data_IF_301253208505
#
_entry.id   IF_301253208505
#
_cell.length_a   1.000
_cell.length_b   1.000
_cell.length_c   1.000
_cell.angle_alpha   90.00
_cell.angle_beta   90.00
_cell.angle_gamma   90.00
#
_symmetry.space_group_name_H-M   'P 1'
#
loop_
_entity.id
_entity.type
_entity.pdbx_description
1 polymer ?
#
# COMPACT_ATOMS: atom_id res chain seq x y z
N UNK A 1 -10.48 27.08 -2.39
CA UNK A 1 -9.06 27.03 -2.48
C UNK A 1 -9.17 25.79 -2.41
N UNK A 2 -8.56 24.85 -3.62
CA UNK A 2 -8.72 24.06 -4.52
C UNK A 2 -8.20 22.97 -3.46
N UNK A 3 -9.02 22.02 -3.66
CA UNK A 3 -9.12 20.78 -3.26
C UNK A 3 -7.88 19.62 -3.39
N UNK A 4 -7.20 19.29 -2.87
CA UNK A 4 -6.08 18.23 -2.86
C UNK A 4 -5.79 16.99 -3.62
N UNK A 5 -6.99 17.14 -3.71
CA UNK A 5 -7.23 15.63 -4.78
C UNK A 5 -6.35 15.13 -5.87
N UNK A 6 -5.45 15.95 -5.87
CA UNK A 6 -4.13 15.68 -6.92
C UNK A 6 -3.58 14.71 -6.81
N UNK A 7 -2.97 13.97 -7.59
CA UNK A 7 -2.60 12.61 -7.90
C UNK A 7 -1.55 12.65 -6.87
N UNK A 8 -1.80 10.96 -5.99
CA UNK A 8 -0.87 11.09 -5.66
C UNK A 8 0.48 10.24 -6.18
N UNK A 9 1.51 11.12 -6.34
CA UNK A 9 2.47 10.99 -7.02
C UNK A 9 3.45 10.66 -5.90
N UNK A 10 4.34 9.61 -6.55
CA UNK A 10 5.35 9.43 -5.69
C UNK A 10 6.55 9.52 -6.55
N UNK A 11 7.59 9.95 -5.05
CA UNK A 11 9.12 9.30 -5.99
C UNK A 11 9.22 7.98 -6.12
N UNK A 12 9.75 7.43 -7.28
CA UNK A 12 9.81 6.48 -7.19
C UNK A 12 11.09 5.66 -6.92
N UNK A 13 12.19 6.42 -7.18
CA UNK A 13 13.16 5.91 -6.93
C UNK A 13 14.22 5.98 -5.76
N UNK A 14 13.76 6.83 -4.65
CA UNK A 14 13.37 6.67 -3.60
C UNK A 14 12.83 5.42 -2.76
N UNK A 15 11.78 5.43 -3.09
CA UNK A 15 10.48 4.27 -2.85
C UNK A 15 11.30 3.02 -2.74
N UNK A 16 11.88 2.76 -4.47
CA UNK A 16 12.52 1.64 -4.98
C UNK A 16 13.44 1.15 -3.64
N UNK A 17 14.76 2.37 -3.30
CA UNK A 17 15.66 2.23 -2.42
C UNK A 17 15.14 1.82 -1.04
N UNK A 18 13.74 2.43 -0.58
CA UNK A 18 14.08 2.34 0.82
C UNK A 18 13.33 1.11 1.21
N UNK A 19 12.01 0.46 0.19
CA UNK A 19 10.77 -0.34 0.31
C UNK A 19 11.15 -1.83 0.58
N UNK A 20 12.24 -1.73 1.00
CA UNK A 20 12.98 -3.39 1.48
C UNK A 20 11.78 -3.78 2.29
N UNK A 21 11.18 -3.88 3.56
CA UNK A 21 10.38 -4.08 4.20
C UNK A 21 8.93 -4.27 3.30
N UNK A 22 8.84 -3.53 2.89
CA UNK A 22 7.10 -3.67 1.76
C UNK A 22 7.50 -4.99 0.86
N UNK A 23 8.49 -5.33 0.05
CA UNK A 23 9.07 -6.35 -0.78
C UNK A 23 9.15 -7.83 -0.11
N UNK A 24 9.85 -7.82 1.21
CA UNK A 24 9.90 -8.57 1.75
C UNK A 24 8.78 -9.71 2.41
N UNK A 25 7.49 -8.82 2.95
CA UNK A 25 6.07 -8.92 3.21
C UNK A 25 5.45 -8.97 2.06
N UNK A 26 5.43 -8.69 0.84
CA UNK A 26 5.05 -8.62 0.04
C UNK A 26 5.57 -10.58 -0.61
N UNK A 27 6.74 -10.61 -1.04
CA UNK A 27 7.12 -11.98 -0.98
C UNK A 27 6.57 -13.23 -0.59
N UNK A 28 5.76 -12.95 1.04
CA UNK A 28 5.81 -14.07 1.89
C UNK A 28 4.75 -14.19 1.76
N UNK A 29 3.91 -13.00 1.14
CA UNK A 29 2.30 -13.30 0.51
C UNK A 29 2.48 -13.61 -0.92
N UNK A 30 3.09 -13.75 -1.77
CA UNK A 30 2.92 -14.13 -3.06
C UNK A 30 3.50 -15.90 -2.31
N UNK A 31 4.07 -15.95 -1.59
CA UNK A 31 4.35 -17.66 -1.38
C UNK A 31 3.47 -18.30 -1.06
N UNK A 32 2.05 -17.69 -0.59
CA UNK A 32 0.94 -18.30 0.13
C UNK A 32 0.03 -18.73 -1.26
N UNK A 33 0.45 -17.98 -2.26
CA UNK A 33 -0.59 -18.66 -3.82
C UNK A 33 -0.02 -19.20 -4.46
N UNK A 34 -0.61 -20.06 -4.84
CA UNK A 34 -0.79 -21.60 -5.55
C UNK A 34 -1.14 -21.08 -6.91
N UNK A 35 0.26 -20.98 -8.22
CA UNK A 35 -0.01 -20.43 -9.13
C UNK A 35 0.14 -21.73 -9.76
N UNK A 36 -0.47 -21.89 -11.62
CA UNK A 36 -1.00 -22.70 -12.60
C UNK A 36 0.39 -22.22 -13.47
N UNK A 37 0.59 -21.10 -13.45
CA UNK A 37 1.86 -20.69 -14.05
C UNK A 37 0.85 -20.16 -15.98
N UNK A 38 -0.28 -19.57 -16.11
CA UNK A 38 -1.17 -19.61 -17.23
C UNK A 38 -1.81 -18.46 -16.87
N UNK A 39 -2.22 -18.00 -15.59
CA UNK A 39 -3.11 -16.86 -15.14
C UNK A 39 -2.87 -15.43 -15.72
N UNK A 40 -3.71 -15.00 -15.66
CA UNK A 40 -4.08 -13.22 -15.77
C UNK A 40 -4.47 -12.94 -14.63
N UNK A 41 -3.40 -12.16 -13.53
CA UNK A 41 -2.55 -11.82 -12.74
C UNK A 41 -3.50 -9.90 -12.85
N UNK A 42 -3.93 -9.41 -11.45
CA UNK A 42 -3.62 -8.09 -11.48
C UNK A 42 -3.03 -7.42 -9.74
N UNK A 43 -1.68 -7.15 -10.51
CA UNK A 43 -1.16 -6.55 -9.37
C UNK A 43 -1.56 -5.62 -8.74
N UNK A 44 -2.36 -4.86 -7.85
CA UNK A 44 -3.32 -3.75 -7.16
C UNK A 44 -2.50 -2.78 -6.91
N UNK A 45 -2.07 -2.13 -7.13
CA UNK A 45 -1.19 -1.06 -6.63
C UNK A 45 0.53 -1.59 -6.35
N UNK A 46 0.82 -1.73 -8.10
CA UNK A 46 2.31 -2.06 -8.44
C UNK A 46 3.35 -1.85 -7.89
N UNK A 47 2.92 -0.44 -7.77
CA UNK A 47 4.24 0.30 -7.62
C UNK A 47 4.94 0.20 -8.69
N UNK A 48 6.19 0.65 -8.07
CA UNK A 48 7.57 0.21 -9.22
C UNK A 48 7.57 -0.90 -9.92
N UNK A 49 7.05 -2.09 -10.19
CA UNK A 49 7.09 -3.11 -10.36
C UNK A 49 7.54 -4.66 -9.73
N UNK A 50 8.50 -4.44 -8.59
CA UNK A 50 9.38 -5.23 -7.83
C UNK A 50 8.21 -6.82 -7.58
N UNK A 51 7.23 -6.25 -7.28
CA UNK A 51 6.51 -7.67 -6.84
C UNK A 51 5.62 -8.51 -8.44
N UNK A 52 5.10 -7.38 -8.92
CA UNK A 52 5.05 -7.74 -10.32
C UNK A 52 6.32 -8.64 -10.89
N UNK A 53 7.54 -8.29 -10.69
CA UNK A 53 8.44 -9.00 -11.66
C UNK A 53 8.25 -10.53 -11.06
N UNK A 54 8.57 -10.82 -9.68
CA UNK A 54 8.13 -11.82 -9.17
C UNK A 54 6.90 -13.00 -9.61
N UNK A 55 5.84 -12.14 -9.73
CA UNK A 55 4.36 -12.68 -10.22
C UNK A 55 4.88 -13.38 -11.53
N UNK A 56 5.38 -12.36 -12.50
CA UNK A 56 5.72 -12.68 -13.86
C UNK A 56 6.63 -14.12 -14.11
N UNK A 57 7.95 -14.50 -12.93
CA UNK A 57 8.57 -15.22 -12.87
C UNK A 57 7.62 -16.29 -12.88
N UNK A 58 6.69 -16.61 -12.00
CA UNK A 58 5.98 -17.35 -11.47
C UNK A 58 4.97 -17.53 -12.94
N UNK A 59 5.04 -16.56 -13.56
CA UNK A 59 3.30 -17.62 -14.88
C UNK A 59 4.28 -17.14 -15.97
N UNK A 60 5.11 -18.66 -16.60
CA UNK A 60 5.93 -18.94 -17.61
C UNK A 60 4.67 -18.32 -19.06
N UNK A 61 3.29 -19.18 -18.59
CA UNK A 61 2.45 -18.59 -19.69
C UNK A 61 1.58 -17.57 -19.84
N UNK A 62 1.80 -16.92 -18.02
CA UNK A 62 0.65 -16.19 -18.06
C UNK A 62 0.74 -14.72 -18.08
N UNK A 63 0.12 -13.57 -17.46
CA UNK A 63 0.66 -12.08 -17.74
C UNK A 63 -0.10 -11.46 -16.48
N UNK A 64 0.74 -10.25 -16.64
CA UNK A 64 0.02 -9.54 -15.58
C UNK A 64 -0.17 -8.02 -15.61
N UNK A 65 -1.51 -7.95 -15.16
CA UNK A 65 -1.82 -6.49 -15.15
C UNK A 65 -1.60 -5.34 -14.17
N UNK A 66 -0.60 -4.61 -13.97
CA UNK A 66 -0.04 -4.02 -12.83
C UNK A 66 -1.20 -2.50 -12.86
N UNK A 67 -1.58 -2.35 -11.96
CA UNK A 67 -2.32 -1.09 -11.85
C UNK A 67 -1.87 -0.84 -10.58
N UNK A 68 -1.50 0.91 -10.79
CA UNK A 68 -1.00 2.12 -9.97
C UNK A 68 -2.10 3.74 -10.36
N UNK A 69 -2.12 4.50 -9.21
CA UNK A 69 -2.71 5.42 -9.45
C UNK A 69 -1.55 6.36 -10.05
N UNK A 70 -0.51 6.07 -9.62
CA UNK A 70 0.91 7.51 -9.71
C UNK A 70 1.33 6.94 -10.97
N UNK A 71 1.30 7.73 -11.86
CA UNK A 71 2.44 7.73 -13.15
C UNK A 71 3.49 7.02 -12.72
N UNK A 72 4.14 8.44 -12.03
CA UNK A 72 5.73 8.37 -11.79
C UNK A 72 6.19 6.48 -10.98
N UNK A 73 5.19 5.86 -10.50
CA UNK A 73 5.46 4.37 -10.36
C UNK A 73 5.20 3.57 -11.68
N UNK A 74 4.29 3.93 -12.53
CA UNK A 74 3.48 3.07 -13.55
C UNK A 74 5.18 3.27 -14.66
N UNK A 75 5.73 4.48 -14.72
CA UNK A 75 6.69 4.32 -15.48
C UNK A 75 8.38 3.84 -15.21
N UNK A 76 8.34 3.75 -13.57
CA UNK A 76 10.05 3.17 -13.15
C UNK A 76 9.37 1.57 -13.66
N UNK A 77 8.03 0.81 -13.45
CA UNK A 77 7.89 0.01 -13.31
C UNK A 77 7.97 -0.70 -15.08
N UNK A 78 7.85 0.21 -15.69
CA UNK A 78 7.86 0.05 -17.38
C UNK A 78 9.64 -0.28 -17.59
N UNK A 79 9.86 0.75 -17.08
CA UNK A 79 11.57 0.35 -16.79
C UNK A 79 12.06 -0.53 -16.44
N UNK A 80 11.60 -0.70 -15.38
CA UNK A 80 12.33 -1.99 -14.61
C UNK A 80 11.78 -3.61 -14.98
N UNK A 81 10.45 -3.80 -15.85
CA UNK A 81 10.10 -4.69 -16.27
C UNK A 81 10.36 -5.29 -17.88
N UNK A 82 10.30 -4.37 -18.38
CA UNK A 82 10.97 -4.13 -19.86
C UNK A 82 12.13 -5.17 -20.40
N UNK A 83 12.84 -5.14 -20.05
CA UNK A 83 14.36 -6.20 -20.26
C UNK A 83 13.83 -7.77 -20.14
N UNK A 84 13.14 -8.03 -19.05
CA UNK A 84 13.10 -9.15 -18.85
C UNK A 84 11.45 -9.60 -19.13
N UNK A 85 10.88 -9.02 -19.40
CA UNK A 85 9.01 -9.08 -19.50
C UNK A 85 8.62 -8.87 -20.15
N UNK A 86 8.98 -8.14 -21.53
CA UNK A 86 8.44 -7.59 -22.09
C UNK A 86 7.12 -8.47 -23.12
N UNK A 87 6.03 -8.14 -23.45
CA UNK A 87 4.96 -8.70 -23.96
C UNK A 87 3.95 -9.61 -23.13
N UNK A 88 4.88 -9.56 -21.66
CA UNK A 88 3.64 -10.48 -20.64
C UNK A 88 3.00 -9.40 -19.52
N UNK A 89 3.18 -8.05 -19.59
CA UNK A 89 2.77 -7.14 -18.98
C UNK A 89 1.86 -6.59 -19.41
N UNK A 90 1.05 -5.39 -18.81
CA UNK A 90 0.13 -4.69 -19.01
C UNK A 90 0.35 -3.31 -17.79
N UNK A 91 0.58 -2.12 -17.86
CA UNK A 91 0.33 -0.85 -16.76
C UNK A 91 -0.77 -0.46 -16.97
N UNK A 92 -1.30 -0.09 -16.00
CA UNK A 92 -2.67 0.80 -16.13
C UNK A 92 -2.50 1.90 -15.43
N UNK A 93 -2.93 3.07 -15.60
CA UNK A 93 -3.17 4.10 -14.73
C UNK A 93 -4.60 4.16 -13.88
N UNK A 94 -5.32 3.47 -12.57
CA UNK A 94 -6.48 3.55 -12.46
C UNK A 94 -6.13 3.84 -10.94
N UNK A 95 -7.85 4.34 -10.17
CA UNK A 95 -8.18 4.28 -8.87
C UNK A 95 -8.64 2.72 -8.82
N UNK A 96 -8.27 2.23 -8.22
CA UNK A 96 -8.29 0.79 -7.47
C UNK A 96 -9.77 1.03 -6.76
N UNK A 97 -10.60 2.31 -6.65
CA UNK A 97 -11.77 2.41 -6.23
C UNK A 97 -13.38 1.96 -7.41
N UNK A 98 -12.30 2.06 -8.88
CA UNK A 98 -13.17 2.65 -9.80
C UNK A 98 -12.14 1.72 -11.18
N UNK A 99 -11.80 0.36 -10.95
CA UNK A 99 -11.15 -0.21 -12.03
C UNK A 99 -11.88 -0.47 -13.84
N UNK A 100 -11.29 0.09 -14.86
CA UNK A 100 -12.02 -0.48 -16.01
C UNK A 100 -11.97 -1.62 -16.29
N UNK A 101 -11.96 -2.32 -15.39
CA UNK A 101 -12.13 -4.25 -16.01
C UNK A 101 -13.40 -4.55 -15.35
N UNK A 102 -14.26 -5.54 -15.94
CA UNK A 102 -15.32 -6.53 -15.85
C UNK A 102 -14.53 -7.67 -16.18
N UNK A 103 -14.37 -8.99 -14.65
CA UNK A 103 -14.19 -10.22 -15.65
C UNK A 103 -13.34 -10.63 -16.24
N UNK A 104 -12.06 -9.68 -16.32
CA UNK A 104 -10.91 -9.86 -16.67
C UNK A 104 -9.75 -10.52 -16.33
N UNK A 105 -9.63 -11.05 -14.87
CA UNK A 105 -8.41 -11.37 -14.35
C UNK A 105 -8.90 -12.73 -13.56
N UNK A 106 -7.92 -13.83 -13.59
CA UNK A 106 -8.37 -15.05 -13.19
C UNK A 106 -7.82 -14.98 -11.37
N UNK A 107 -6.97 -13.82 -11.02
CA UNK A 107 -6.64 -13.82 -9.62
C UNK A 107 -6.31 -12.25 -9.33
N UNK A 108 -6.13 -11.40 -8.41
CA UNK A 108 -5.62 -10.24 -7.62
C UNK A 108 -4.92 -10.54 -6.63
N UNK A 109 -3.71 -9.94 -7.04
CA UNK A 109 -2.56 -10.02 -5.69
C UNK A 109 -2.45 -8.72 -4.96
N UNK A 110 -2.34 -8.17 -4.11
CA UNK A 110 -2.10 -6.83 -4.02
C UNK A 110 -1.27 -6.41 -2.54
N UNK A 111 -0.28 -6.00 -2.26
CA UNK A 111 0.63 -5.74 -0.60
C UNK A 111 0.96 -4.19 -0.82
N UNK A 112 0.42 -3.50 0.64
CA UNK A 112 0.86 -2.34 0.99
C UNK A 112 0.37 -1.23 0.24
N UNK A 113 -0.79 -1.93 -0.38
CA UNK A 113 -1.66 -0.55 -1.41
C UNK A 113 -2.90 -0.13 -0.65
N UNK A 114 -3.53 -1.07 -0.07
CA UNK A 114 -5.22 -0.72 0.14
C UNK A 114 -5.74 -0.03 0.84
N UNK A 115 -4.44 0.25 2.08
CA UNK A 115 -4.78 0.92 3.47
C UNK A 115 -4.14 2.51 3.09
N UNK A 116 -4.22 3.14 1.80
CA UNK A 116 -4.22 4.03 1.33
C UNK A 116 -5.47 4.28 0.29
N UNK A 117 -6.09 3.69 0.49
CA UNK A 117 -7.79 3.58 -0.61
C UNK A 117 -8.83 3.97 0.54
N UNK A 118 -9.39 5.36 0.60
CA UNK A 118 -10.49 5.22 1.75
C UNK A 118 -11.36 5.05 1.74
N UNK A 119 -12.30 4.50 0.46
CA UNK A 119 -13.34 3.64 0.72
C UNK A 119 -13.10 2.36 0.41
N UNK A 120 -13.75 1.35 1.36
CA UNK A 120 -13.25 0.20 1.38
C UNK A 120 -14.65 -0.88 0.55
N UNK A 121 -15.18 -0.24 0.98
CA UNK A 121 -16.40 -0.93 -0.12
C UNK A 121 -16.51 -0.48 -1.69
N UNK A 122 -16.18 0.60 -1.95
CA UNK A 122 -16.29 0.85 -3.11
C UNK A 122 -14.70 0.18 -3.66
N UNK A 123 -13.66 -0.16 -2.90
CA UNK A 123 -12.51 -0.51 -3.06
C UNK A 123 -12.97 -2.08 -3.46
N UNK A 124 -13.36 -2.72 -2.37
CA UNK A 124 -13.95 -4.33 -2.85
C UNK A 124 -14.61 -4.76 -3.37
N UNK A 125 -16.03 -3.68 -4.19
CA UNK A 125 -16.79 -3.99 -5.33
C UNK A 125 -16.01 -3.87 -6.10
N UNK A 126 -14.96 -3.02 -6.75
CA UNK A 126 -14.53 -3.02 -7.73
C UNK A 126 -13.15 -4.25 -8.21
N UNK A 127 -12.73 -4.43 -7.32
CA UNK A 127 -11.87 -5.92 -7.32
C UNK A 127 -12.69 -7.12 -7.80
N UNK A 128 -14.50 -6.79 -6.95
CA UNK A 128 -14.50 -8.14 -7.24
C UNK A 128 -15.63 -8.37 -8.88
N UNK A 129 -15.69 -6.85 -9.18
CA UNK A 129 -16.22 -6.76 -10.92
C UNK A 129 -14.90 -7.06 -11.85
N UNK A 130 -13.78 -7.15 -11.57
CA UNK A 130 -12.80 -7.30 -11.93
C UNK A 130 -12.30 -8.40 -12.55
N UNK A 131 -12.72 -9.59 -11.19
CA UNK A 131 -12.54 -10.64 -11.18
C UNK A 131 -13.28 -11.94 -11.71
N UNK A 132 -12.73 -13.14 -12.64
CA UNK A 132 -13.58 -14.21 -13.63
C UNK A 132 -14.33 -14.84 -12.44
N UNK A 133 -15.57 -15.68 -12.72
CA UNK A 133 -16.21 -16.08 -11.94
C UNK A 133 -14.97 -17.65 -11.56
N UNK A 134 -15.09 -17.70 -9.97
CA UNK A 134 -13.99 -18.56 -9.19
C UNK A 134 -12.73 -18.01 -9.51
N UNK A 135 -12.48 -16.65 -9.71
CA UNK A 135 -11.05 -15.74 -9.27
C UNK A 135 -11.24 -15.49 -7.90
N UNK A 136 -9.41 -15.43 -7.37
CA UNK A 136 -9.47 -15.25 -6.13
C UNK A 136 -8.54 -13.60 -6.03
N UNK A 137 -8.87 -13.34 -4.65
CA UNK A 137 -8.08 -12.38 -3.80
C UNK A 137 -6.90 -13.19 -3.12
N UNK A 138 -5.88 -12.34 -2.73
CA UNK A 138 -4.66 -12.26 -1.66
C UNK A 138 -4.29 -10.97 -1.84
N UNK A 139 -4.38 -10.41 -0.80
CA UNK A 139 -3.77 -9.38 -0.31
C UNK A 139 -2.82 -9.19 0.95
N UNK A 140 -2.51 -8.21 1.77
CA UNK A 140 -1.83 -7.55 2.70
C UNK A 140 -1.67 -6.36 2.51
N UNK A 141 -1.91 -5.78 3.84
CA UNK A 141 -2.02 -3.61 3.97
C UNK A 141 -1.57 -3.55 5.55
N UNK A 142 -1.71 -2.19 5.43
CA UNK A 142 -1.51 -1.80 7.15
C UNK A 142 -3.17 -2.29 7.44
N UNK A 143 -3.33 -2.46 8.64
CA UNK A 143 -5.01 -2.52 9.09
C UNK A 143 -4.96 -2.63 10.71
N UNK A 144 -6.17 -2.55 11.57
CA UNK A 144 -6.23 -2.57 12.84
C UNK A 144 -5.38 -0.84 13.46
N UNK A 145 -4.61 -1.91 14.29
CA UNK A 145 -3.77 -1.08 15.58
C UNK A 145 -2.70 -0.62 14.48
N UNK A 146 -2.26 -0.39 13.27
CA UNK A 146 -1.24 -0.19 12.35
C UNK A 146 -0.35 1.33 12.42
N UNK A 147 0.63 1.34 13.08
CA UNK A 147 1.13 2.51 13.42
C UNK A 147 1.05 3.58 14.41
N UNK A 148 0.29 2.72 15.61
CA UNK A 148 -0.78 3.49 16.80
C UNK A 148 -0.28 4.45 17.55
N UNK A 149 1.22 4.19 17.80
CA UNK A 149 1.97 5.06 18.73
C UNK A 149 2.57 5.91 17.61
N UNK A 150 3.39 5.89 16.73
CA UNK A 150 3.67 7.05 15.34
C UNK A 150 2.53 8.18 15.33
N UNK A 151 0.94 7.28 14.73
CA UNK A 151 -0.41 8.34 14.51
C UNK A 151 -0.84 9.04 15.81
N UNK A 152 -0.37 8.47 17.09
CA UNK A 152 -1.11 9.20 18.25
C UNK A 152 0.69 10.46 18.55
N UNK A 153 1.65 10.22 17.84
CA UNK A 153 2.60 11.09 18.34
C UNK A 153 2.57 12.59 16.81
N UNK A 154 2.19 11.98 15.77
CA UNK A 154 1.66 12.97 14.76
C UNK A 154 0.76 13.94 15.09
N UNK A 155 -0.65 13.12 15.77
CA UNK A 155 -1.63 13.96 16.27
C UNK A 155 -1.32 15.00 17.43
N UNK A 156 -0.11 14.43 17.96
CA UNK A 156 0.18 15.23 19.20
C UNK A 156 0.52 16.61 18.49
N UNK A 157 1.69 15.85 17.99
CA UNK A 157 2.61 17.17 17.52
C UNK A 157 1.78 18.30 16.20
N UNK A 158 1.15 17.58 15.70
CA UNK A 158 -0.16 18.70 14.59
C UNK A 158 -0.85 19.98 15.64
N UNK A 159 -1.25 18.78 16.90
CA UNK A 159 -2.25 19.93 17.47
C UNK A 159 -1.34 21.51 18.50
N UNK A 160 0.19 21.39 18.47
CA UNK A 160 0.89 22.09 19.05
C UNK A 160 0.86 23.63 18.20
N UNK A 161 0.92 24.89 18.51
CA UNK A 161 1.07 26.31 18.40
C UNK A 161 1.67 25.79 17.03
N UNK A 162 3.36 25.59 16.85
CA UNK A 162 3.65 25.64 15.86
C UNK A 162 3.07 24.90 14.32
N UNK A 163 2.68 23.70 14.52
CA UNK A 163 1.71 22.78 13.48
C UNK A 163 0.67 23.33 13.33
N UNK A 164 -0.25 23.53 14.24
CA UNK A 164 -2.05 23.54 14.23
C UNK A 164 -2.83 24.32 12.82
N UNK A 165 -1.99 25.42 12.99
CA UNK A 165 -2.39 26.57 11.46
C UNK A 165 -2.43 25.35 10.10
N UNK A 166 -1.67 24.29 9.69
CA UNK A 166 -1.79 23.93 8.91
C UNK A 166 -2.02 22.33 8.76
N UNK A 167 -2.64 21.90 9.89
CA UNK A 167 -3.34 21.01 9.53
C UNK A 167 -4.92 21.20 9.94
N UNK A 168 -5.42 22.16 9.89
CA UNK A 168 -6.59 22.52 10.30
C UNK A 168 -8.09 21.96 9.20
N UNK A 169 -7.47 21.57 8.17
CA UNK A 169 -8.26 20.68 7.08
C UNK A 169 -7.84 19.41 6.90
N UNK A 170 -6.19 18.98 7.58
CA UNK A 170 -5.94 17.71 7.36
C UNK A 170 -7.08 16.11 7.35
N UNK A 171 -7.11 15.31 6.74
CA UNK A 171 -7.54 13.99 6.83
C UNK A 171 -6.21 13.24 6.84
N UNK A 172 -6.90 11.82 7.91
CA UNK A 172 -6.03 10.72 7.65
C UNK A 172 -5.96 10.00 6.21
N UNK A 173 -4.61 10.20 5.71
CA UNK A 173 -4.68 9.64 4.45
C UNK A 173 -4.40 8.19 4.25
N UNK A 174 -4.98 7.29 5.32
CA UNK A 174 -4.78 5.74 5.31
C UNK A 174 -6.35 5.50 5.88
N UNK A 175 -6.69 4.41 5.50
CA UNK A 175 -7.70 3.36 5.77
C UNK A 175 -7.37 2.12 6.81
N UNK A 176 -7.30 1.99 8.20
CA UNK A 176 -6.81 0.48 8.81
C UNK A 176 -8.02 -0.56 9.44
N UNK A 177 -8.74 -0.70 8.57
CA UNK A 177 -10.03 -1.71 9.05
C UNK A 177 -8.76 -2.53 9.78
N UNK A 178 -10.15 -3.22 10.70
CA UNK A 178 -9.82 -4.43 11.55
C UNK A 178 -10.41 -5.86 10.43
N UNK A 179 -9.69 -7.08 10.95
CA UNK A 179 -9.81 -8.15 10.32
C UNK A 179 -11.15 -8.65 9.80
N UNK A 180 -12.18 -8.20 10.99
CA UNK A 180 -13.59 -8.40 11.36
C UNK A 180 -14.43 -7.33 10.40
N UNK A 181 -14.01 -6.28 10.42
CA UNK A 181 -14.79 -4.98 9.71
C UNK A 181 -14.27 -5.65 7.68
N UNK A 182 -13.01 -5.76 7.90
CA UNK A 182 -12.22 -6.26 6.09
C UNK A 182 -13.31 -7.54 5.82
N UNK A 183 -13.72 -8.28 6.69
CA UNK A 183 -14.36 -9.55 6.28
C UNK A 183 -15.86 -9.37 6.20
N UNK A 184 -16.55 -8.17 6.17
CA UNK A 184 -17.73 -7.67 6.67
C UNK A 184 -17.80 -6.72 5.32
N UNK A 185 -16.84 -6.14 4.94
CA UNK A 185 -16.92 -5.20 3.38
C UNK A 185 -16.56 -6.15 2.15
N UNK A 186 -15.85 -7.30 2.57
CA UNK A 186 -15.36 -7.71 1.16
C UNK A 186 -16.84 -9.31 0.89
N UNK A 187 -17.58 -9.48 2.09
CA UNK A 187 -18.58 -10.42 1.93
C UNK A 187 -19.68 -9.45 1.39
N UNK A 188 -20.25 -8.26 2.20
CA UNK A 188 -21.11 -7.25 0.67
C UNK A 188 -20.70 -7.24 -0.10
N UNK A 189 -19.82 -7.10 -0.55
CA UNK A 189 -19.44 -6.94 -2.05
C UNK A 189 -19.45 -7.76 -2.94
N UNK A 190 -19.75 -9.79 -2.65
CA UNK A 190 -19.60 -10.86 -2.80
C UNK A 190 -18.66 -11.54 -2.83
N UNK A 191 -17.47 -11.54 -2.46
CA UNK A 191 -16.71 -12.63 -1.94
C UNK A 191 -16.88 -13.80 -1.02
N UNK A 192 -16.68 -14.70 -0.94
CA UNK A 192 -16.67 -16.06 -0.82
C UNK A 192 -15.27 -16.24 -0.13
N UNK A 193 -15.55 -17.85 0.33
CA UNK A 193 -14.35 -18.15 1.62
C UNK A 193 -13.72 -17.14 1.90
N UNK A 194 -13.87 -15.71 2.56
CA UNK A 194 -13.26 -15.11 2.82
C UNK A 194 -12.26 -15.51 4.75
N UNK A 195 -11.22 -15.34 4.07
CA UNK A 195 -10.31 -14.99 5.29
C UNK A 195 -9.55 -13.98 5.72
N UNK A 196 -9.35 -13.78 6.97
CA UNK A 196 -8.81 -12.25 7.10
C UNK A 196 -8.25 -12.60 8.42
N UNK A 197 -6.54 -11.90 8.61
CA UNK A 197 -6.16 -12.35 9.83
C UNK A 197 -5.04 -10.80 10.29
N UNK A 198 -5.00 -10.33 11.66
CA UNK A 198 -3.76 -9.43 11.81
C UNK A 198 -2.84 -10.01 12.34
N UNK A 199 -1.76 -9.61 11.94
CA UNK A 199 -0.28 -10.20 11.90
C UNK A 199 0.75 -8.47 12.40
N UNK A 200 1.00 -8.94 13.74
CA UNK A 200 2.44 -7.63 14.42
C UNK A 200 3.23 -8.36 13.35
N UNK A 201 4.50 -6.69 12.55
CA UNK A 201 5.02 -6.95 11.63
C UNK A 201 5.98 -5.61 12.42
N UNK A 202 6.58 -5.75 13.94
CA UNK A 202 7.37 -4.85 14.59
C UNK A 202 8.68 -4.87 13.43
N UNK A 203 8.81 -3.19 12.82
CA UNK A 203 10.36 -2.44 11.80
C UNK A 203 11.11 -2.07 13.21
N UNK A 204 11.97 -3.00 12.82
CA UNK A 204 13.28 -1.64 13.66
C UNK A 204 13.94 -1.11 12.67
N UNK A 205 14.47 -0.09 12.78
CA UNK A 205 15.39 0.63 12.09
C UNK A 205 16.98 1.18 12.56
N UNK A 206 17.56 0.97 11.77
CA UNK A 206 18.55 1.22 11.91
C UNK A 206 19.42 3.12 12.86
N UNK A 207 18.95 3.18 14.06
CA UNK A 207 19.32 4.36 14.24
C UNK A 207 18.39 5.42 13.49
N UNK A 208 18.95 6.58 14.14
CA UNK A 208 17.99 8.14 13.80
C UNK A 208 18.13 8.63 12.15
N UNK A 209 18.97 8.39 11.57
CA UNK A 209 19.10 8.49 10.18
C UNK A 209 18.13 7.44 9.09
N UNK A 210 18.04 6.46 9.25
CA UNK A 210 17.55 6.04 8.89
C UNK A 210 16.02 5.68 9.14
N UNK A 211 15.75 6.33 10.19
CA UNK A 211 14.33 6.05 10.66
C UNK A 211 13.57 7.28 10.26
N UNK A 212 14.45 8.79 10.66
CA UNK A 212 13.70 10.17 9.62
C UNK A 212 13.64 9.86 8.37
N UNK A 213 14.67 9.10 7.30
CA UNK A 213 14.54 8.95 5.72
C UNK A 213 13.35 8.47 5.69
N UNK A 214 12.86 6.91 6.24
CA UNK A 214 12.02 6.35 6.02
C UNK A 214 10.51 7.10 6.30
N UNK A 215 10.46 7.62 7.31
CA UNK A 215 9.75 8.58 7.71
C UNK A 215 9.28 9.89 6.89
N UNK A 216 10.15 10.23 6.51
CA UNK A 216 9.60 11.11 5.35
C UNK A 216 9.38 11.13 3.86
N UNK A 217 10.16 9.51 2.99
CA UNK A 217 9.77 9.33 2.04
C UNK A 217 8.49 8.82 1.72
N UNK A 218 8.41 7.47 3.04
CA UNK A 218 7.53 6.38 3.01
C UNK A 218 6.13 6.92 3.76
N UNK A 219 6.32 7.29 4.95
CA UNK A 219 5.24 7.13 6.15
C UNK A 219 4.46 8.69 5.89
N UNK A 220 5.26 10.13 6.04
CA UNK A 220 4.61 10.94 6.26
C UNK A 220 4.37 11.94 5.06
N UNK A 221 4.71 11.53 3.88
CA UNK A 221 4.51 12.04 2.51
C UNK A 221 3.46 13.00 2.64
N UNK A 222 2.09 12.28 2.76
CA UNK A 222 0.85 13.49 2.02
C UNK A 222 1.33 14.31 3.87
N UNK A 223 1.16 13.50 5.14
CA UNK A 223 1.22 14.90 6.00
C UNK A 223 2.03 16.17 5.70
N UNK A 224 3.79 15.99 5.16
CA UNK A 224 4.37 16.69 4.78
C UNK A 224 3.86 18.03 3.68
N UNK A 225 3.09 17.41 3.00
CA UNK A 225 2.70 18.41 2.06
C UNK A 225 2.16 19.44 2.63
N UNK A 226 0.84 18.88 3.79
CA UNK A 226 0.70 20.39 5.06
C UNK A 226 1.48 21.60 4.84
N UNK A 227 2.68 21.24 5.65
CA UNK A 227 3.66 22.35 5.75
C UNK A 227 4.45 22.70 4.71
N UNK A 228 4.03 23.88 4.35
CA UNK A 228 4.56 24.89 3.12
C UNK A 228 6.46 25.00 2.81
N UNK A 229 6.88 25.08 4.07
CA UNK A 229 8.24 25.16 4.36
C UNK A 229 9.32 24.35 4.46
N UNK A 230 10.20 23.83 3.99
CA UNK A 230 11.71 23.16 4.17
C UNK A 230 12.01 22.75 5.36
N UNK A 231 12.23 24.10 6.39
CA UNK A 231 12.69 23.89 8.06
C UNK A 231 11.85 23.13 8.80
N UNK A 232 10.30 23.69 8.70
CA UNK A 232 9.20 23.06 9.24
C UNK A 232 8.67 21.69 9.08
N UNK A 233 9.20 21.36 8.16
CA UNK A 233 9.19 20.31 7.19
C UNK A 233 10.08 19.11 8.11
N UNK A 234 11.66 19.66 8.29
CA UNK A 234 12.73 19.17 8.41
C UNK A 234 12.25 18.55 10.43
N UNK A 235 11.76 19.75 11.10
CA UNK A 235 11.93 19.75 12.20
C UNK A 235 10.58 18.80 12.62
N UNK A 236 9.30 18.92 11.94
CA UNK A 236 8.71 18.05 12.21
C UNK A 236 9.11 16.57 12.53
N UNK A 237 9.42 16.04 11.11
CA UNK A 237 10.60 14.29 11.06
C UNK A 237 11.50 14.39 12.17
N UNK A 238 12.14 15.45 12.60
CA UNK A 238 13.20 15.51 13.60
C UNK A 238 12.70 15.44 14.88
N UNK A 239 11.38 15.57 15.31
CA UNK A 239 10.88 15.46 16.32
C UNK A 239 10.29 14.56 16.76
N UNK A 240 9.70 13.65 15.62
CA UNK A 240 8.83 12.42 15.56
C UNK A 240 10.17 11.11 15.70
N UNK A 241 11.22 11.70 15.26
CA UNK A 241 12.37 10.68 15.53
C UNK A 241 13.22 10.53 16.48
N UNK A 242 13.61 11.95 17.36
CA UNK A 242 13.84 12.35 18.52
C UNK A 242 12.57 11.76 19.47
N UNK A 243 11.53 11.49 19.27
CA UNK A 243 10.68 10.42 20.14
C UNK A 243 10.75 9.08 20.13
N UNK A 244 11.07 8.47 19.10
CA UNK A 244 10.98 7.68 18.35
C UNK A 244 12.70 6.38 19.45
N UNK A 245 13.46 7.49 19.33
CA UNK A 245 14.75 7.27 20.30
C UNK A 245 14.55 6.68 21.33
N UNK A 246 13.71 7.04 21.99
CA UNK A 246 13.33 6.27 23.81
C UNK A 246 12.43 5.33 23.84
N UNK A 247 11.97 4.89 22.26
CA UNK A 247 10.97 3.73 22.14
C UNK A 247 12.05 2.59 22.66
N UNK A 248 11.04 1.40 22.98
CA UNK A 248 11.51 -0.16 23.38
C UNK A 248 11.30 -0.84 22.54
N UNK A 249 11.89 -1.54 21.28
CA UNK A 249 13.25 -1.16 20.85
C UNK A 249 13.52 0.40 20.26
N UNK A 250 14.18 0.48 20.06
CA UNK A 250 14.50 2.73 19.53
C UNK A 250 14.53 2.20 18.13
N UNK A 251 13.54 3.44 17.59
CA UNK A 251 13.45 3.69 16.02
C UNK A 251 12.80 2.41 15.80
N UNK A 252 11.18 2.08 16.32
CA UNK A 252 10.77 1.01 16.12
C UNK A 252 9.48 1.74 15.72
N UNK A 253 8.88 0.62 14.27
CA UNK A 253 7.21 1.25 13.66
C UNK A 253 6.46 -0.24 14.09
N UNK A 254 5.57 -0.01 14.45
CA UNK A 254 4.31 -1.08 15.27
C UNK A 254 3.50 -1.29 14.19
N UNK A 255 4.03 -1.44 13.03
CA UNK A 255 3.27 -2.22 11.92
C UNK A 255 2.60 -3.34 12.30
N UNK A 256 1.09 -3.45 11.68
CA UNK A 256 0.09 -4.24 11.88
C UNK A 256 -0.28 -4.79 10.26
N UNK A 257 -0.58 -6.00 9.80
CA UNK A 257 -0.25 -6.39 8.78
C UNK A 257 -1.69 -7.11 8.70
N UNK A 258 -2.87 -6.50 7.72
CA UNK A 258 -4.10 -6.66 7.88
C UNK A 258 -3.67 -7.84 6.51
N UNK A 259 -4.11 -9.36 6.61
CA UNK A 259 -4.19 -10.52 5.69
C UNK A 259 -5.50 -10.76 5.07
N UNK A 260 -5.28 -10.90 3.72
CA UNK A 260 -6.60 -10.79 3.22
C UNK A 260 -6.55 -11.94 2.06
N UNK A 261 -7.66 -12.91 1.85
CA UNK A 261 -7.87 -14.15 1.27
C UNK A 261 -9.30 -14.94 1.12
N UNK A 262 -9.74 -14.20 -0.06
CA UNK A 262 -10.89 -14.56 -0.83
C UNK A 262 -11.30 -15.07 -2.38
N UNK A 263 -12.39 -15.72 -2.17
CA UNK A 263 -12.80 -16.28 -3.83
C UNK A 263 -13.53 -15.90 -4.20
N UNK A 264 -14.53 -15.41 -5.45
CA UNK A 264 -15.71 -15.40 -5.59
C UNK A 264 -16.38 -16.55 -6.37
N UNK A 265 -17.49 -16.67 -6.22
CA UNK A 265 -18.43 -17.95 -6.64
C UNK A 265 -18.19 -18.47 -8.37
N UNK A 266 -18.10 -19.57 -8.59
CA UNK A 266 -18.18 -19.57 -10.32
C UNK A 266 -19.32 -19.99 -11.05
#
# INVERSE_FOLDING_TARGET
>A
MSNPSQTREWNASEYHRISGPQVSWGARVLARVNLRGDEWLMDAGCGTGRLTAQLLQSLPRGRVVGVDLSQNMLAAAQDFLSPDFSGKFLLVAADLQDLPFERAVDGIFSTAAFHWVLDHDRLFGSLFRALRPGGWLQAQCGGGPNLARLRQRIGELAKTTKYKQYFGGFREPWTFDDAETAAAIMRRAGFTEVDTSLESALTILEGSLQYSEFLDTIILRQHLRWIPDHESRTAFVAALTGQAATDDPPFSLDYWRLNLSAKIPK
#
